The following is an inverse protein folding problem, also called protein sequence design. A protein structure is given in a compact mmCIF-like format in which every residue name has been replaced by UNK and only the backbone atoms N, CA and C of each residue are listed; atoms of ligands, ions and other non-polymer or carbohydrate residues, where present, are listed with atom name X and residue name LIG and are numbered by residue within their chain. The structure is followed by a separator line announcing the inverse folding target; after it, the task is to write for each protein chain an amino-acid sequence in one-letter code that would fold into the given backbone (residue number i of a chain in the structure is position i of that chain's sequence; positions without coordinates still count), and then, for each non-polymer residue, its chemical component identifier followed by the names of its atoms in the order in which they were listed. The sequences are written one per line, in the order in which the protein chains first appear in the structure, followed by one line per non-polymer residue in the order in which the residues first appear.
data_IF_958516455503
#
_entry.id   IF_958516455503
#
_cell.length_a   1.000
_cell.length_b   1.000
_cell.length_c   1.000
_cell.angle_alpha   90.00
_cell.angle_beta   90.00
_cell.angle_gamma   90.00
#
_symmetry.space_group_name_H-M   'P 1'
#
loop_
_entity.id
_entity.type
_entity.pdbx_description
1 polymer ?
#
# COMPACT_ATOMS: atom_id res chain seq x y z
N UNK A 1 -10.68 1.47 -22.96
CA UNK A 1 -11.09 3.00 -22.58
C UNK A 1 -11.48 4.09 -23.01
N UNK A 2 -12.45 3.82 -22.88
CA UNK A 2 -13.36 4.99 -23.39
C UNK A 2 -13.18 6.48 -22.88
N UNK A 3 -12.67 7.44 -23.38
CA UNK A 3 -12.56 8.57 -23.02
C UNK A 3 -13.95 9.07 -21.91
N UNK A 4 -13.77 9.55 -20.83
CA UNK A 4 -14.67 10.16 -19.89
C UNK A 4 -14.51 11.72 -19.94
N UNK A 5 -15.63 11.89 -20.80
CA UNK A 5 -15.55 13.35 -20.80
C UNK A 5 -15.87 14.39 -19.99
N UNK A 6 -15.35 14.12 -18.98
CA UNK A 6 -15.20 15.04 -17.68
C UNK A 6 -14.16 15.79 -16.83
N UNK A 7 -13.69 16.44 -16.52
CA UNK A 7 -12.62 17.07 -15.81
C UNK A 7 -12.78 16.79 -14.34
N UNK A 8 -11.11 16.52 -13.78
CA UNK A 8 -11.04 16.54 -12.24
C UNK A 8 -11.75 17.63 -11.52
N UNK A 9 -12.14 17.72 -10.53
CA UNK A 9 -12.89 18.49 -9.97
C UNK A 9 -14.46 19.49 -10.27
N UNK A 10 -14.93 18.48 -11.55
CA UNK A 10 -16.16 18.68 -12.31
C UNK A 10 -17.44 17.95 -10.88
N UNK A 11 -18.52 18.31 -10.45
CA UNK A 11 -19.40 17.72 -9.84
C UNK A 11 -20.60 17.00 -10.32
N UNK A 12 -20.79 15.44 -10.39
CA UNK A 12 -21.19 14.71 -11.78
C UNK A 12 -22.26 14.33 -10.87
N UNK A 13 -23.69 14.17 -11.31
CA UNK A 13 -24.85 12.79 -11.19
C UNK A 13 -25.39 11.86 -11.53
N UNK A 14 -24.44 11.09 -11.39
CA UNK A 14 -24.59 9.73 -12.30
C UNK A 14 -26.06 8.84 -11.57
N UNK A 15 -27.04 8.44 -12.61
CA UNK A 15 -27.87 7.49 -12.45
C UNK A 15 -27.63 6.37 -13.25
N UNK A 16 -28.65 5.21 -12.56
CA UNK A 16 -28.47 3.97 -12.74
C UNK A 16 -26.73 3.28 -13.19
N UNK A 17 -25.99 3.85 -12.41
CA UNK A 17 -24.66 2.89 -11.85
C UNK A 17 -24.46 2.09 -11.24
N UNK A 18 -23.88 0.90 -11.24
CA UNK A 18 -24.50 -0.27 -9.76
C UNK A 18 -22.54 -0.38 -9.23
N UNK A 19 -22.38 -0.54 -8.33
CA UNK A 19 -21.34 -0.75 -7.65
C UNK A 19 -21.28 -2.77 -7.72
N UNK A 20 -19.72 -3.07 -7.69
CA UNK A 20 -19.42 -4.21 -7.43
C UNK A 20 -17.99 -4.25 -6.80
N UNK A 21 -17.78 -5.10 -5.90
CA UNK A 21 -16.44 -4.75 -5.06
C UNK A 21 -15.58 -6.14 -5.92
N UNK A 22 -14.27 -5.45 -6.43
CA UNK A 22 -13.44 -6.33 -6.81
C UNK A 22 -12.11 -6.30 -5.98
N UNK A 23 -11.72 -7.88 -6.05
CA UNK A 23 -10.81 -7.43 -4.17
C UNK A 23 -11.31 -6.71 -3.02
N UNK A 24 -12.20 -6.50 -2.68
CA UNK A 24 -12.45 -6.00 -1.06
C UNK A 24 -12.66 -4.65 -2.12
N UNK A 25 -12.33 -4.29 -3.06
CA UNK A 25 -12.53 -2.59 -3.44
C UNK A 25 -13.88 -2.49 -4.17
N UNK A 26 -14.74 -1.50 -3.58
CA UNK A 26 -15.96 -0.99 -4.88
C UNK A 26 -15.22 -0.47 -5.71
N UNK A 27 -16.03 -0.97 -6.72
CA UNK A 27 -15.90 0.22 -8.41
C UNK A 27 -17.09 0.29 -8.78
N UNK A 28 -17.50 2.10 -9.17
CA UNK A 28 -18.31 1.77 -10.15
C UNK A 28 -18.39 1.57 -11.26
N UNK A 29 -19.21 0.83 -11.33
CA UNK A 29 -19.56 0.22 -12.96
C UNK A 29 -20.84 1.18 -13.78
N UNK A 30 -20.08 2.17 -14.73
CA UNK A 30 -21.09 2.59 -15.87
C UNK A 30 -21.53 1.56 -17.01
N UNK A 31 -22.12 1.09 -16.66
CA UNK A 31 -23.15 0.66 -18.10
C UNK A 31 -24.19 1.08 -19.42
N UNK A 32 -24.69 0.92 -20.03
CA UNK A 32 -25.16 1.11 -21.35
C UNK A 32 -26.46 2.23 -20.84
N UNK A 33 -27.03 2.02 -19.60
CA UNK A 33 -28.10 2.35 -19.03
C UNK A 33 -27.96 3.97 -18.28
N UNK A 34 -26.43 4.04 -18.15
CA UNK A 34 -26.12 4.89 -16.95
C UNK A 34 -26.33 6.25 -17.45
N UNK A 35 -27.16 7.37 -16.84
CA UNK A 35 -26.59 8.55 -17.39
C UNK A 35 -25.67 9.75 -16.03
N UNK A 36 -24.72 10.43 -16.60
CA UNK A 36 -23.69 11.28 -16.25
C UNK A 36 -24.16 12.53 -16.62
N UNK A 37 -24.48 13.63 -15.80
CA UNK A 37 -24.71 14.84 -16.07
C UNK A 37 -23.79 15.60 -14.89
N UNK A 38 -23.50 16.66 -15.31
CA UNK A 38 -22.79 18.27 -14.74
C UNK A 38 -23.76 18.84 -13.92
N UNK A 39 -23.64 18.59 -12.75
CA UNK A 39 -24.63 19.39 -11.88
C UNK A 39 -23.57 20.63 -10.88
N UNK A 40 -24.24 21.77 -10.62
CA UNK A 40 -23.92 22.99 -10.03
C UNK A 40 -24.04 23.01 -8.38
N UNK A 41 -23.64 21.71 -8.04
CA UNK A 41 -24.14 21.09 -6.79
C UNK A 41 -22.56 21.02 -5.93
N UNK A 42 -22.86 21.65 -4.10
CA UNK A 42 -21.02 21.82 -3.75
C UNK A 42 -21.65 20.55 -2.78
N UNK A 43 -20.26 19.96 -2.97
CA UNK A 43 -20.09 18.40 -2.32
C UNK A 43 -19.07 18.42 -1.21
N UNK A 44 -18.49 19.49 -0.88
CA UNK A 44 -17.06 19.80 -0.20
C UNK A 44 -16.13 20.72 -1.23
N UNK A 45 -14.70 20.46 -0.04
CA UNK A 45 -13.37 20.82 -0.51
C UNK A 45 -13.09 19.32 -2.22
N UNK A 46 -12.56 19.84 -2.75
CA UNK A 46 -12.06 18.18 -3.83
C UNK A 46 -10.53 18.28 -3.09
N UNK A 47 -9.92 19.07 -2.22
CA UNK A 47 -8.93 18.71 -1.09
C UNK A 47 -9.18 17.71 -0.22
N UNK A 48 -10.32 18.13 0.90
CA UNK A 48 -10.96 17.13 1.67
C UNK A 48 -11.41 15.50 0.91
N UNK A 49 -11.91 15.89 0.01
CA UNK A 49 -12.78 14.93 -0.65
C UNK A 49 -11.19 14.04 -0.92
N UNK A 50 -10.33 14.30 -0.93
CA UNK A 50 -8.86 13.32 -2.25
C UNK A 50 -8.11 13.41 -0.95
N UNK A 51 -8.45 13.69 0.20
CA UNK A 51 -7.27 13.58 1.03
C UNK A 51 -7.40 11.70 1.41
N UNK A 52 -6.33 11.38 2.26
CA UNK A 52 -6.17 10.15 2.54
C UNK A 52 -7.03 9.74 3.80
N UNK A 53 -7.97 9.07 4.01
CA UNK A 53 -8.58 8.66 5.16
C UNK A 53 -7.73 7.92 6.04
N UNK A 54 -7.32 8.44 7.52
CA UNK A 54 -7.10 7.52 8.74
C UNK A 54 -7.95 6.49 8.71
N UNK A 55 -7.17 4.91 9.43
CA UNK A 55 -8.34 3.71 9.62
C UNK A 55 -7.41 2.73 10.31
N UNK A 56 -8.32 2.51 10.83
CA UNK A 56 -7.45 1.20 11.58
C UNK A 56 -7.71 -0.25 10.90
N UNK A 57 -6.61 -0.81 11.04
CA UNK A 57 -6.68 -2.47 10.35
C UNK A 57 -7.96 -3.12 10.88
N UNK A 58 -8.27 -2.96 12.03
CA UNK A 58 -9.34 -3.80 12.87
C UNK A 58 -10.67 -3.35 11.42
N UNK A 59 -10.89 -2.08 11.44
CA UNK A 59 -11.95 -1.32 10.27
C UNK A 59 -11.63 -1.89 8.88
N UNK A 60 -10.63 -1.99 8.34
CA UNK A 60 -10.64 -2.68 7.12
C UNK A 60 -10.84 -4.21 7.14
N UNK A 61 -10.62 -4.98 8.03
CA UNK A 61 -10.82 -6.25 7.75
C UNK A 61 -12.08 -6.61 8.18
N UNK A 62 -13.12 -5.78 8.89
CA UNK A 62 -14.55 -5.11 8.95
C UNK A 62 -15.27 -4.97 7.88
N UNK A 63 -14.63 -4.34 6.76
CA UNK A 63 -15.60 -4.36 5.02
C UNK A 63 -14.51 -4.71 3.96
N UNK A 64 -13.37 -5.59 4.45
CA UNK A 64 -12.24 -5.98 3.33
C UNK A 64 -11.65 -5.74 2.54
N UNK A 65 -10.95 -4.66 2.93
CA UNK A 65 -10.30 -3.31 2.20
C UNK A 65 -10.63 -2.01 2.03
N UNK A 66 -9.57 -1.69 1.26
CA UNK A 66 -10.03 -0.16 1.15
C UNK A 66 -9.29 0.56 0.14
N UNK A 67 -9.61 2.21 -0.45
CA UNK A 67 -8.71 2.70 -1.41
C UNK A 67 -8.19 3.91 -0.53
N UNK A 68 -7.07 4.53 -1.16
CA UNK A 68 -6.55 5.74 -0.15
C UNK A 68 -6.22 5.54 1.31
N UNK A 69 -6.03 4.41 1.65
CA UNK A 69 -6.44 4.20 3.08
C UNK A 69 -4.75 4.78 3.63
N UNK A 70 -4.67 5.38 4.68
CA UNK A 70 -3.03 5.80 5.80
C UNK A 70 -3.67 5.02 7.35
N UNK A 71 -2.46 4.41 6.99
CA UNK A 71 -2.14 3.77 8.40
C UNK A 71 -0.98 4.12 8.68
N UNK A 72 -0.92 4.20 10.24
CA UNK A 72 0.59 4.23 11.13
C UNK A 72 0.55 2.95 11.94
N UNK A 73 1.72 2.70 12.34
CA UNK A 73 1.97 1.10 12.66
C UNK A 73 3.22 1.32 13.02
N UNK A 74 3.62 0.08 13.82
CA UNK A 74 5.67 -0.61 13.98
C UNK A 74 5.41 -1.52 12.68
N UNK A 75 6.79 -1.95 12.02
CA UNK A 75 6.55 -2.70 11.78
C UNK A 75 7.23 -4.04 12.41
N UNK A 76 6.96 -4.50 12.23
CA UNK A 76 6.97 -5.74 13.07
C UNK A 76 7.63 -7.24 12.25
N UNK A 77 7.76 -7.29 10.78
CA UNK A 77 8.31 -8.41 10.55
C UNK A 77 8.80 -8.12 8.75
N UNK A 78 9.42 -8.43 8.41
CA UNK A 78 9.95 -7.98 7.20
C UNK A 78 10.05 -9.62 6.30
N UNK A 79 9.02 -9.72 5.28
CA UNK A 79 8.99 -11.36 5.26
C UNK A 79 9.88 -11.75 4.09
N UNK A 80 9.93 -13.18 3.86
CA UNK A 80 10.35 -13.55 2.73
C UNK A 80 10.17 -13.13 1.48
N UNK A 81 10.58 -12.55 0.42
CA UNK A 81 10.14 -12.26 -0.83
C UNK A 81 10.44 -10.83 -0.84
N UNK A 82 11.18 -10.22 0.41
CA UNK A 82 11.79 -8.82 0.56
C UNK A 82 13.22 -8.56 -0.21
N UNK A 83 13.67 -7.76 -0.15
CA UNK A 83 15.22 -7.54 -1.06
C UNK A 83 15.20 -7.51 -2.11
N UNK A 84 16.42 -7.96 -2.64
CA UNK A 84 15.90 -8.06 -3.96
C UNK A 84 15.83 -9.19 -4.85
N UNK A 85 15.10 -9.04 -5.81
CA UNK A 85 14.06 -10.03 -6.19
C UNK A 85 14.57 -10.20 -8.04
N UNK A 86 13.68 -10.86 -8.84
CA UNK A 86 13.55 -11.09 -10.20
C UNK A 86 12.08 -10.79 -10.77
N UNK A 87 12.27 -9.86 -11.82
CA UNK A 87 10.72 -9.56 -12.22
C UNK A 87 10.49 -10.39 -13.88
N UNK A 88 9.68 -10.82 -14.42
CA UNK A 88 9.59 -10.76 -15.83
C UNK A 88 9.02 -9.47 -16.29
N UNK A 89 10.10 -9.49 -17.26
CA UNK A 89 9.75 -8.18 -18.17
C UNK A 89 8.68 -7.91 -18.87
N UNK A 90 7.93 -9.10 -19.30
CA UNK A 90 6.56 -8.70 -19.96
C UNK A 90 5.45 -8.61 -18.80
N UNK A 91 5.38 -9.49 -17.85
CA UNK A 91 3.80 -8.87 -16.53
C UNK A 91 4.35 -8.18 -15.81
N UNK A 92 5.84 -8.39 -15.11
CA UNK A 92 6.19 -7.95 -13.86
C UNK A 92 5.88 -8.71 -12.69
N UNK A 93 5.40 -9.62 -12.68
CA UNK A 93 5.26 -10.78 -11.97
C UNK A 93 6.82 -11.12 -11.39
N UNK A 94 7.08 -11.30 -10.08
CA UNK A 94 7.88 -12.02 -9.37
C UNK A 94 8.48 -13.27 -9.79
N UNK A 95 9.65 -13.71 -10.75
CA UNK A 95 9.96 -14.77 -11.35
C UNK A 95 10.83 -15.58 -10.16
N UNK A 96 11.12 -16.99 -9.91
CA UNK A 96 12.14 -17.43 -9.52
C UNK A 96 13.34 -18.47 -10.40
N UNK A 97 14.28 -18.43 -10.75
CA UNK A 97 14.94 -19.38 -11.38
C UNK A 97 14.89 -19.09 -12.91
N UNK A 98 14.37 -17.67 -13.08
CA UNK A 98 14.31 -17.16 -14.50
C UNK A 98 12.82 -17.96 -15.32
N UNK A 99 11.67 -17.96 -14.36
CA UNK A 99 11.16 -18.83 -15.39
C UNK A 99 9.57 -17.82 -14.56
N UNK A 100 8.81 -17.72 -15.08
CA UNK A 100 7.87 -17.27 -15.54
C UNK A 100 6.30 -17.85 -15.79
N UNK A 101 5.37 -18.50 -14.82
CA UNK A 101 4.41 -19.06 -14.77
C UNK A 101 3.49 -18.90 -16.31
N UNK A 102 3.71 -17.51 -16.68
CA UNK A 102 2.75 -16.95 -17.70
C UNK A 102 3.34 -16.93 -19.34
N UNK A 103 4.80 -16.64 -18.97
CA UNK A 103 5.79 -16.48 -19.79
C UNK A 103 6.57 -17.68 -20.53
N UNK A 104 6.68 -18.35 -19.27
CA UNK A 104 7.80 -19.22 -19.17
C UNK A 104 9.03 -18.95 -19.22
N UNK A 105 10.22 -19.48 -19.97
CA UNK A 105 11.41 -18.70 -19.57
C UNK A 105 11.85 -17.45 -20.28
N UNK A 106 12.34 -16.58 -19.16
CA UNK A 106 12.33 -14.96 -19.47
C UNK A 106 14.02 -14.75 -19.26
N UNK A 107 14.23 -13.85 -19.50
CA UNK A 107 15.48 -12.75 -19.34
C UNK A 107 14.69 -11.72 -18.01
N UNK A 108 15.02 -12.42 -16.96
CA UNK A 108 14.25 -11.68 -15.68
C UNK A 108 15.32 -10.26 -15.56
N UNK A 109 14.47 -9.32 -14.55
CA UNK A 109 15.10 -7.96 -14.56
C UNK A 109 15.24 -8.10 -12.84
N UNK A 110 16.23 -7.58 -12.70
CA UNK A 110 16.39 -7.11 -10.83
C UNK A 110 15.31 -6.10 -10.85
N UNK A 111 14.81 -6.35 -9.21
CA UNK A 111 14.11 -5.73 -9.05
C UNK A 111 14.40 -5.56 -7.33
N UNK A 112 14.03 -4.07 -6.65
CA UNK A 112 13.77 -4.19 -5.00
C UNK A 112 12.43 -4.11 -4.51
N UNK A 113 12.02 -4.73 -3.33
CA UNK A 113 10.75 -4.89 -2.62
C UNK A 113 11.12 -4.92 -1.20
N UNK A 114 10.01 -4.33 -0.71
CA UNK A 114 9.95 -4.74 0.89
C UNK A 114 8.65 -5.70 0.90
N UNK A 115 8.31 -6.32 1.52
CA UNK A 115 7.71 -7.22 2.27
C UNK A 115 7.07 -7.17 3.26
N UNK A 116 6.77 -5.67 3.97
CA UNK A 116 6.35 -5.56 5.38
C UNK A 116 5.01 -6.13 6.25
N UNK A 117 5.08 -6.39 7.45
CA UNK A 117 3.75 -6.39 8.27
C UNK A 117 3.91 -5.15 8.84
N UNK A 118 3.13 -4.53 9.33
CA UNK A 118 2.92 -3.24 9.62
C UNK A 118 1.40 -3.98 10.80
N UNK A 119 1.96 -3.02 12.03
CA UNK A 119 0.94 -3.29 13.37
C UNK A 119 0.65 -2.05 13.60
N UNK A 120 -0.94 -2.03 14.33
CA UNK A 120 -1.44 -0.45 14.10
C UNK A 120 -1.88 -0.84 15.83
N UNK A 121 -1.54 -1.81 16.23
CA UNK A 121 -2.37 -1.81 17.47
C UNK A 121 -3.52 -2.53 17.75
N UNK A 122 -4.32 -2.43 16.44
CA UNK A 122 -5.78 -3.10 16.25
C UNK A 122 -5.50 -4.20 15.35
N UNK A 123 -4.81 -4.90 15.19
CA UNK A 123 -4.41 -5.69 13.59
C UNK A 123 -3.04 -5.32 12.95
N UNK A 124 -2.55 -6.60 12.27
CA UNK A 124 -1.46 -6.79 11.55
C UNK A 124 -1.73 -7.44 10.26
N UNK A 125 -0.99 -5.77 8.86
CA UNK A 125 -1.69 -6.04 7.81
C UNK A 125 -0.19 -6.40 7.06
N UNK A 126 -0.19 -7.50 5.73
CA UNK A 126 0.92 -7.15 4.75
C UNK A 126 1.29 -6.36 4.01
N UNK A 127 2.12 -5.60 3.75
CA UNK A 127 2.46 -4.02 3.01
C UNK A 127 3.42 -4.54 2.37
N UNK A 128 3.09 -4.02 0.86
CA UNK A 128 4.12 -4.34 -0.22
C UNK A 128 4.30 -3.17 -0.66
N UNK A 129 6.11 -3.01 -0.28
CA UNK A 129 6.54 -1.83 -0.84
C UNK A 129 7.46 -1.86 -2.10
N UNK A 130 7.46 -0.92 -3.73
CA UNK A 130 7.33 -1.00 -4.21
C UNK A 130 9.00 -0.84 -4.87
N UNK A 131 9.90 -0.80 -5.42
CA UNK A 131 11.50 0.23 -5.59
C UNK A 131 11.62 0.82 -4.68
N UNK A 132 10.93 2.25 -5.74
CA UNK A 132 11.36 3.83 -5.02
C UNK A 132 10.71 3.80 -3.69
N UNK A 133 10.11 3.03 -3.07
CA UNK A 133 9.82 3.31 -2.05
C UNK A 133 10.41 2.60 -0.40
N UNK A 134 10.80 1.56 -1.51
CA UNK A 134 11.85 0.44 -0.28
C UNK A 134 13.41 1.38 -0.62
N UNK A 135 14.21 1.54 -1.58
CA UNK A 135 14.86 2.28 -1.75
C UNK A 135 15.23 3.77 -0.51
N UNK A 136 13.93 4.23 -0.98
CA UNK A 136 13.84 5.45 0.53
C UNK A 136 13.77 5.09 2.03
N UNK A 137 12.89 4.37 1.97
CA UNK A 137 12.30 3.64 3.95
C UNK A 137 13.78 3.06 4.11
N UNK A 138 14.37 2.12 3.38
CA UNK A 138 15.59 1.33 3.87
C UNK A 138 16.86 2.18 4.18
N UNK A 139 16.75 3.30 3.10
CA UNK A 139 18.08 3.68 2.94
C UNK A 139 18.98 2.37 1.78
N UNK A 140 18.45 1.81 1.10
CA UNK A 140 19.31 0.72 0.43
C UNK A 140 18.79 0.68 -1.10
N UNK A 141 19.90 1.54 -1.87
CA UNK A 141 19.74 1.94 -3.21
C UNK A 141 19.69 0.21 -4.15
N UNK A 142 19.17 -0.09 -5.71
CA UNK A 142 19.05 -0.73 -5.83
C UNK A 142 20.28 -1.18 -6.66
N UNK A 143 21.49 -0.20 -6.74
CA UNK A 143 22.72 -0.72 -6.79
C UNK A 143 23.84 -1.43 -5.85
N UNK A 144 23.50 -0.46 -4.33
CA UNK A 144 23.84 -1.45 -3.38
C UNK A 144 23.40 -3.22 -3.16
N UNK A 145 22.55 -3.20 -2.82
CA UNK A 145 21.43 -4.13 -3.05
C UNK A 145 22.09 -5.31 -3.77
N UNK A 146 22.78 -5.05 -5.05
CA UNK A 146 22.89 -5.67 -6.41
C UNK A 146 24.40 -6.20 -5.57
N UNK A 147 25.67 -4.94 -5.34
CA UNK A 147 26.69 -5.32 -4.61
C UNK A 147 26.70 -6.12 -3.81
N UNK A 148 26.31 -5.67 -2.54
CA UNK A 148 25.79 -6.90 -1.40
C UNK A 148 25.45 -8.53 -1.78
N UNK A 149 24.59 -8.40 -2.41
CA UNK A 149 24.77 -10.06 -3.01
C UNK A 149 25.72 -10.84 -3.61
N UNK A 150 26.47 -9.76 -4.30
CA UNK A 150 27.73 -10.39 -5.14
C UNK A 150 28.60 -10.58 -3.95
N UNK A 151 28.62 -9.84 -3.26
CA UNK A 151 30.21 -9.75 -2.06
C UNK A 151 29.63 -10.89 -1.48
N UNK A 152 28.47 -11.07 -0.75
CA UNK A 152 28.00 -11.88 0.24
C UNK A 152 27.74 -13.50 -0.42
N UNK A 153 27.63 -13.40 -1.77
CA UNK A 153 26.85 -14.50 -1.91
C UNK A 153 25.76 -15.19 -1.65
N UNK A 154 24.88 -14.32 -0.90
CA UNK A 154 24.03 -14.61 -0.50
C UNK A 154 22.59 -14.00 -0.88
N UNK A 155 21.62 -14.42 -1.37
CA UNK A 155 20.37 -13.91 -1.62
C UNK A 155 19.67 -12.96 -0.92
N UNK A 156 19.40 -13.97 0.39
CA UNK A 156 19.17 -12.92 1.75
C UNK A 156 19.53 -12.24 1.98
N UNK A 157 20.59 -11.41 1.59
CA UNK A 157 21.71 -10.22 2.02
C UNK A 157 20.67 -9.23 2.73
N UNK A 158 20.41 -8.68 1.44
CA UNK A 158 19.50 -7.71 1.54
C UNK A 158 18.59 -7.64 2.31
N UNK A 159 17.47 -8.70 2.65
CA UNK A 159 16.57 -8.67 3.10
C UNK A 159 16.74 -9.02 4.92
N UNK A 160 18.06 -9.10 4.78
CA UNK A 160 18.05 -9.26 6.55
C UNK A 160 18.71 -7.52 6.63
N UNK A 161 19.26 -7.08 6.10
CA UNK A 161 20.24 -5.83 6.34
C UNK A 161 18.78 -4.88 6.18
N UNK A 162 17.40 -4.98 5.25
CA UNK A 162 16.14 -4.04 5.75
C UNK A 162 16.14 -4.16 6.66
N UNK A 163 15.19 -5.96 7.26
CA UNK A 163 15.47 -6.20 8.49
C UNK A 163 15.89 -5.52 9.55
N UNK A 164 16.81 -5.58 9.42
CA UNK A 164 18.16 -4.84 10.65
C UNK A 164 17.49 -3.73 10.95
N UNK A 165 17.36 -2.82 9.80
CA UNK A 165 17.24 -1.10 9.70
C UNK A 165 15.83 -1.08 9.80
N UNK A 166 14.76 -1.47 9.70
CA UNK A 166 13.30 -1.55 9.91
C UNK A 166 12.37 -2.10 10.64
N UNK A 167 13.09 -3.32 11.32
CA UNK A 167 12.23 -3.90 12.31
C UNK A 167 12.17 -2.94 13.66
N UNK A 168 10.58 -2.86 13.97
CA UNK A 168 10.71 -2.10 15.23
C UNK A 168 10.19 -0.51 14.93
N UNK A 169 10.41 -0.33 14.06
CA UNK A 169 10.45 1.33 13.30
C UNK A 169 8.88 1.69 13.22
N UNK A 170 8.66 2.52 13.91
CA UNK A 170 6.70 3.01 13.02
C UNK A 170 7.16 3.78 11.93
N UNK A 171 6.14 3.70 11.01
CA UNK A 171 5.52 3.55 9.63
C UNK A 171 4.65 4.41 9.58
N UNK A 172 4.46 5.45 8.66
CA UNK A 172 3.51 5.52 8.02
C UNK A 172 3.13 5.46 6.59
N UNK A 173 2.21 4.57 6.21
CA UNK A 173 1.74 4.27 4.44
C UNK A 173 0.31 4.68 4.27
N UNK A 174 0.62 4.91 2.72
CA UNK A 174 -0.78 5.83 2.15
C UNK A 174 -0.94 4.26 1.03
N UNK A 175 -1.57 3.92 0.59
CA UNK A 175 -2.30 3.44 -0.25
C UNK A 175 -3.17 2.28 -0.55
N UNK A 176 -3.90 1.42 -1.26
CA UNK A 176 -5.12 0.63 -1.30
C UNK A 176 -4.64 -0.79 -0.65
N UNK A 177 -5.56 -0.77 0.30
CA UNK A 177 -5.81 -2.28 0.70
C UNK A 177 -6.85 -3.18 0.11
N UNK A 178 -6.47 -4.28 -0.41
CA UNK A 178 -7.41 -5.06 -1.26
C UNK A 178 -7.01 -6.73 -0.58
N UNK A 179 -8.45 -7.18 -0.82
CA UNK A 179 -8.09 -9.06 -0.16
C UNK A 179 -8.14 -9.74 -1.58
N UNK A 180 -7.88 -10.99 -1.03
CA UNK A 180 -7.95 -11.98 -1.95
C UNK A 180 -7.86 -13.46 -1.28
N UNK A 181 -7.46 -14.12 -1.81
CA UNK A 181 -7.62 -15.86 -0.90
C UNK A 181 -6.50 -15.88 -0.05
N UNK A 182 -5.42 -14.73 -0.03
CA UNK A 182 -4.78 -15.11 0.81
C UNK A 182 -4.56 -14.53 2.23
N UNK A 183 -5.69 -13.29 2.04
CA UNK A 183 -6.19 -12.50 3.11
C UNK A 183 -5.84 -10.90 2.38
N UNK A 184 -6.21 -10.66 3.65
CA UNK A 184 -5.74 -8.78 3.49
C UNK A 184 -3.80 -8.10 2.95
N UNK A 185 -4.08 -7.22 2.04
CA UNK A 185 -2.55 -6.93 2.14
C UNK A 185 -2.71 -5.12 1.54
N UNK A 186 -2.15 -4.33 1.91
CA UNK A 186 -1.59 -3.37 1.42
C UNK A 186 -0.67 -2.89 0.17
N UNK A 187 -1.11 -2.45 -1.00
CA UNK A 187 -0.98 -1.75 -1.78
C UNK A 187 0.17 -0.37 -1.96
N UNK A 188 0.84 -0.21 -1.25
CA UNK A 188 1.84 1.09 -0.46
C UNK A 188 2.43 1.77 -2.26
N UNK A 189 1.31 3.00 -1.89
CA UNK A 189 2.07 4.36 -3.07
C UNK A 189 2.75 5.42 -2.49
N UNK A 190 2.79 5.52 -0.53
CA UNK A 190 3.82 6.23 -0.11
C UNK A 190 3.83 6.23 1.12
N UNK A 191 4.89 5.94 1.28
CA UNK A 191 5.55 5.61 3.13
C UNK A 191 6.54 6.96 3.66
N UNK A 192 6.96 6.76 4.98
CA UNK A 192 7.56 7.40 5.44
C UNK A 192 7.92 7.26 7.10
N UNK A 193 8.97 7.80 7.82
CA UNK A 193 9.20 7.75 9.06
C UNK A 193 8.05 8.69 10.36
N UNK A 194 7.32 7.63 10.99
CA UNK A 194 6.06 8.67 11.83
C UNK A 194 7.58 9.17 12.86
N UNK A 195 7.65 10.58 13.39
CA UNK A 195 8.80 10.92 14.47
C UNK A 195 7.23 11.13 15.09
N UNK A 196 7.17 10.49 16.38
CA UNK A 196 5.95 10.55 17.64
C UNK A 196 6.72 11.43 18.69
N UNK A 197 5.65 12.72 18.64
CA UNK A 197 5.97 13.57 19.93
C UNK A 197 5.34 12.49 21.08
N UNK A 198 6.06 12.01 22.17
CA UNK A 198 5.70 11.37 22.88
C UNK A 198 4.99 11.91 24.06
N UNK A 199 5.31 13.57 23.95
CA UNK A 199 4.66 14.32 25.17
C UNK A 199 3.44 14.86 24.59
N UNK A 200 2.99 14.97 23.36
CA UNK A 200 2.02 14.87 22.83
C UNK A 200 1.00 14.03 22.96
N UNK A 201 0.95 12.61 23.01
CA UNK A 201 0.72 11.68 22.59
C UNK A 201 0.37 10.60 24.09
N UNK A 202 0.57 11.04 25.07
CA UNK A 202 0.69 11.08 26.55
C UNK A 202 -0.23 12.18 26.77
N UNK A 203 -0.61 13.26 26.39
CA UNK A 203 -1.54 14.02 26.89
C UNK A 203 -2.74 13.94 25.92
N UNK A 204 -2.64 13.53 24.95
CA UNK A 204 -4.01 13.06 24.33
C UNK A 204 -4.70 11.93 24.82
N UNK A 205 -4.17 10.73 25.34
CA UNK A 205 -4.13 9.52 26.35
C UNK A 205 -4.56 9.63 27.27
N UNK A 206 -4.20 10.71 28.20
CA UNK A 206 -5.02 11.26 29.51
C UNK A 206 -5.90 11.75 29.18
N UNK A 207 -6.70 12.70 28.25
CA UNK A 207 -7.82 13.14 27.77
C UNK A 207 -8.83 12.50 27.37
N UNK A 208 -8.40 11.69 26.64
CA UNK A 208 -9.01 9.97 26.35
C UNK A 208 -9.50 9.56 27.39
N UNK A 209 -8.68 9.52 28.47
CA UNK A 209 -9.26 8.88 30.07
C UNK A 209 -9.98 9.40 30.73
N UNK A 210 -9.65 10.63 30.91
CA UNK A 210 -10.34 11.74 31.69
C UNK A 210 -11.95 11.63 31.19
N UNK A 211 -12.41 11.81 29.78
CA UNK A 211 -13.07 12.04 29.15
C UNK A 211 -14.07 10.37 29.48
N UNK A 212 -13.73 9.78 30.07
CA UNK A 212 -14.31 8.03 30.11
C UNK A 212 -14.33 8.00 31.57
N UNK A 213 -14.17 8.54 32.34
CA UNK A 213 -14.27 8.45 33.93
C UNK A 213 -16.21 9.64 34.68
#
# INVERSE_FOLDING_TARGET
WVEFPHETGEVLRIENAYVRAFRGIPQLNLGDRVSVTRVDDDIGDLQELTSSTPRSIADLESVGGGLDVLLRGSLVDIRNGSGLIKRCPECRRSVLNDECITHGRVQAQPDLRIKAVLDDGTGALTCIVNRELSESLSGISMEEAMRMTEEHHDPDVVAKEMESRLLARKAEMRGNVVSDEYGMMMIVQECGPVTVDVKAGARELLGKLEAML
#
